data_IF_874742063129
#
_entry.id   IF_874742063129
#
_cell.length_a   1.000
_cell.length_b   1.000
_cell.length_c   1.000
_cell.angle_alpha   90.00
_cell.angle_beta   90.00
_cell.angle_gamma   90.00
#
_symmetry.space_group_name_H-M   'P 1'
#
loop_
_entity.id
_entity.type
_entity.pdbx_description
1 polymer ?
#
# COMPACT_ATOMS: atom_id res chain seq x y z
N UNK A 1 28.62 -30.59 -11.23
CA UNK A 1 28.71 -29.31 -11.44
C UNK A 1 29.74 -28.68 -9.94
N UNK A 2 29.44 -29.12 -8.67
CA UNK A 2 30.16 -28.85 -7.24
C UNK A 2 31.07 -29.41 -7.35
N UNK A 3 31.38 -31.03 -7.90
CA UNK A 3 32.26 -32.24 -8.16
C UNK A 3 33.97 -31.28 -9.38
N UNK A 4 32.92 -30.54 -10.12
CA UNK A 4 33.78 -29.88 -11.31
C UNK A 4 34.41 -28.85 -11.06
N UNK A 5 33.95 -28.12 -10.03
CA UNK A 5 34.51 -27.03 -9.53
C UNK A 5 35.67 -27.34 -8.51
N UNK A 6 35.89 -28.86 -8.00
CA UNK A 6 37.30 -29.05 -6.85
C UNK A 6 36.29 -29.05 -5.20
N UNK A 7 35.02 -28.80 -5.74
CA UNK A 7 34.09 -28.70 -4.07
C UNK A 7 33.79 -30.00 -3.47
N UNK A 8 34.72 -30.90 -2.73
CA UNK A 8 34.66 -32.30 -1.97
C UNK A 8 34.05 -32.17 -0.86
N UNK A 9 33.52 -31.14 -0.24
CA UNK A 9 32.77 -31.51 1.01
C UNK A 9 31.44 -30.56 0.62
N UNK A 10 30.22 -30.61 1.29
CA UNK A 10 29.27 -29.40 1.10
C UNK A 10 28.78 -29.57 2.44
N UNK A 11 28.35 -28.46 3.47
CA UNK A 11 27.45 -28.17 4.41
C UNK A 11 26.24 -27.97 4.18
N UNK A 12 25.39 -29.34 5.11
CA UNK A 12 23.83 -29.22 4.91
C UNK A 12 23.82 -29.18 6.75
N UNK A 13 22.60 -28.83 6.49
CA UNK A 13 21.53 -28.24 7.98
C UNK A 13 20.49 -29.31 7.97
N UNK A 14 20.58 -29.98 8.63
CA UNK A 14 19.51 -30.88 9.03
C UNK A 14 18.68 -30.61 10.07
N UNK A 15 17.28 -30.70 9.53
CA UNK A 15 16.35 -30.12 10.66
C UNK A 15 15.97 -31.30 11.83
N UNK A 16 15.93 -30.55 13.26
CA UNK A 16 15.73 -30.88 14.01
C UNK A 16 14.29 -31.39 14.49
N UNK A 17 14.20 -32.35 15.06
CA UNK A 17 12.56 -32.77 15.18
C UNK A 17 11.72 -31.44 16.33
N UNK A 18 10.68 -31.39 15.30
CA UNK A 18 9.89 -29.99 15.87
C UNK A 18 9.98 -28.75 14.97
N UNK A 19 11.05 -28.85 14.19
CA UNK A 19 11.39 -27.69 13.31
C UNK A 19 10.42 -27.68 11.76
N UNK A 20 10.46 -26.74 11.07
CA UNK A 20 9.93 -26.33 9.66
C UNK A 20 10.74 -25.61 9.04
N UNK A 21 11.41 -25.92 7.92
CA UNK A 21 12.12 -25.61 7.06
C UNK A 21 11.71 -23.58 6.43
N UNK A 22 12.95 -22.73 6.07
CA UNK A 22 12.52 -22.16 5.93
C UNK A 22 11.61 -21.34 4.91
N UNK A 23 11.21 -22.15 3.72
CA UNK A 23 10.35 -21.63 2.64
C UNK A 23 9.35 -22.02 3.39
N UNK A 24 8.97 -23.00 3.65
CA UNK A 24 7.48 -23.45 4.25
C UNK A 24 7.06 -22.81 5.57
N UNK A 25 7.82 -22.54 6.55
CA UNK A 25 7.69 -20.95 7.29
C UNK A 25 7.15 -19.84 6.70
N UNK A 26 8.38 -19.30 5.86
CA UNK A 26 7.57 -18.36 5.13
C UNK A 26 6.41 -18.05 4.22
N UNK A 27 6.48 -19.18 3.89
CA UNK A 27 5.27 -19.20 2.90
C UNK A 27 3.38 -19.34 4.10
N UNK A 28 3.69 -20.31 5.12
CA UNK A 28 3.17 -19.90 5.97
C UNK A 28 2.36 -18.63 6.20
N UNK A 29 3.25 -18.34 6.59
CA UNK A 29 3.44 -16.46 7.75
C UNK A 29 2.36 -15.37 6.56
N UNK A 30 3.24 -15.56 5.37
CA UNK A 30 3.04 -15.10 4.43
C UNK A 30 1.36 -14.83 3.73
N UNK A 31 1.07 -16.16 3.75
CA UNK A 31 -0.45 -16.54 3.61
C UNK A 31 -1.43 -16.06 4.71
N UNK A 32 -1.17 -15.47 5.88
CA UNK A 32 -1.65 -14.85 6.95
C UNK A 32 -1.88 -13.31 7.59
N UNK A 33 -0.57 -13.29 7.12
CA UNK A 33 0.12 -11.12 7.12
C UNK A 33 -1.10 -10.31 5.76
N UNK A 34 -1.36 -10.92 4.97
CA UNK A 34 -1.58 -10.21 3.77
C UNK A 34 -3.37 -10.68 3.40
N UNK A 35 -4.29 -9.54 3.24
CA UNK A 35 -5.46 -9.72 2.66
C UNK A 35 -6.24 -8.99 1.42
N UNK A 36 -7.10 -8.98 0.82
CA UNK A 36 -6.85 -8.64 -0.38
C UNK A 36 -6.39 -8.84 -2.14
N UNK A 37 -6.64 -8.02 -2.63
CA UNK A 37 -5.82 -8.25 -4.78
C UNK A 37 -4.06 -8.62 -4.07
N UNK A 38 -4.25 -9.23 -3.53
CA UNK A 38 -2.70 -10.06 -3.45
C UNK A 38 -2.45 -11.60 -3.89
N UNK A 39 -1.28 -11.64 -4.38
CA UNK A 39 -0.24 -13.15 -4.92
C UNK A 39 0.92 -13.61 -4.03
N UNK A 40 0.93 -14.37 -3.37
CA UNK A 40 1.91 -15.11 -2.85
C UNK A 40 2.97 -15.69 -3.67
N UNK A 41 4.13 -15.23 -4.15
CA UNK A 41 4.97 -15.66 -4.62
C UNK A 41 6.51 -16.48 -3.69
N UNK A 42 6.98 -17.84 -3.60
CA UNK A 42 7.84 -17.87 -3.21
C UNK A 42 9.39 -17.49 -3.53
N UNK A 43 10.28 -16.82 -3.03
CA UNK A 43 11.18 -16.62 -3.86
C UNK A 43 12.68 -17.31 -2.40
N UNK A 44 13.79 -17.34 -3.44
CA UNK A 44 15.22 -18.22 -2.87
C UNK A 44 15.49 -17.26 -1.19
N UNK A 45 16.09 -18.29 -1.23
CA UNK A 45 16.89 -18.01 0.29
C UNK A 45 15.73 -18.07 1.60
N UNK A 46 14.49 -18.34 2.01
CA UNK A 46 13.56 -18.45 2.89
C UNK A 46 12.76 -17.12 2.91
N UNK A 47 12.66 -16.51 1.35
CA UNK A 47 11.79 -15.80 1.22
C UNK A 47 9.85 -15.80 0.36
N UNK A 48 9.18 -15.47 0.80
CA UNK A 48 8.07 -15.24 -0.07
C UNK A 48 7.71 -14.10 -0.41
N UNK A 49 7.14 -13.45 -1.54
CA UNK A 49 6.99 -11.66 -1.71
C UNK A 49 5.45 -12.14 -2.17
N UNK A 50 4.85 -10.71 -1.48
CA UNK A 50 3.26 -10.65 -2.08
C UNK A 50 3.51 -9.69 -2.90
N UNK A 51 2.33 -9.79 -3.91
CA UNK A 51 2.61 -8.76 -5.18
C UNK A 51 1.20 -8.20 -5.18
N UNK A 52 0.78 -7.31 -5.53
CA UNK A 52 -0.66 -6.95 -6.01
C UNK A 52 -1.00 -7.48 -7.39
N UNK A 53 -2.13 -7.94 -7.50
CA UNK A 53 -3.03 -8.71 -8.73
C UNK A 53 -3.33 -7.45 -9.57
N UNK A 54 -4.06 -6.37 -8.70
CA UNK A 54 -4.81 -5.33 -9.26
C UNK A 54 -3.99 -3.80 -8.39
N UNK A 55 -4.35 -2.46 -9.44
CA UNK A 55 -3.95 -1.38 -8.82
C UNK A 55 -4.86 -1.28 -7.60
N UNK A 56 -4.00 -0.68 -6.11
CA UNK A 56 -4.09 -0.96 -5.25
C UNK A 56 -3.92 0.16 -4.00
N UNK A 57 -5.17 0.85 -2.94
CA UNK A 57 -4.25 1.32 -1.70
C UNK A 57 -3.89 0.36 -0.88
N UNK A 58 -2.47 0.57 -0.39
CA UNK A 58 -2.06 -0.19 0.53
C UNK A 58 -2.43 0.39 2.23
N UNK A 59 -3.07 -0.45 2.37
CA UNK A 59 -3.54 -0.39 4.09
C UNK A 59 -2.55 -1.32 5.36
N UNK A 60 -1.89 -0.46 6.39
CA UNK A 60 -0.57 -1.34 7.06
C UNK A 60 -0.67 -1.24 8.34
N UNK A 61 -1.37 -2.16 9.37
CA UNK A 61 -0.81 -1.76 10.35
C UNK A 61 0.58 -1.94 10.89
N UNK A 62 1.37 -0.47 11.27
CA UNK A 62 2.95 -0.22 11.27
C UNK A 62 3.09 -0.96 12.44
N UNK A 63 1.87 -0.64 13.59
CA UNK A 63 2.07 -1.18 15.35
C UNK A 63 2.71 -2.58 15.46
N UNK A 64 1.58 -3.13 14.61
CA UNK A 64 1.42 -4.65 15.16
C UNK A 64 2.57 -5.83 13.88
N UNK A 65 3.17 -5.03 12.89
CA UNK A 65 3.84 -5.33 11.79
C UNK A 65 5.62 -4.93 13.13
N UNK A 66 5.53 -3.75 13.41
CA UNK A 66 6.72 -3.65 14.61
C UNK A 66 6.83 -4.51 15.52
N UNK A 67 5.53 -4.85 16.32
CA UNK A 67 5.66 -5.95 16.74
C UNK A 67 6.09 -7.49 16.61
N UNK A 68 5.09 -7.68 15.41
CA UNK A 68 6.21 -8.96 15.03
C UNK A 68 7.45 -8.87 14.76
N UNK A 69 8.09 -7.81 14.21
CA UNK A 69 9.46 -7.64 13.81
C UNK A 69 10.21 -7.60 15.08
N UNK A 70 9.43 -7.29 16.26
CA UNK A 70 10.52 -7.34 17.36
C UNK A 70 10.68 -8.61 18.04
N UNK A 71 9.96 -9.19 17.93
CA UNK A 71 9.54 -10.54 18.56
C UNK A 71 9.93 -11.93 18.02
N UNK A 72 10.12 -11.76 16.49
CA UNK A 72 10.66 -12.95 15.86
C UNK A 72 11.48 -13.52 15.29
N UNK A 73 11.28 -14.43 14.76
CA UNK A 73 13.37 -15.26 13.97
C UNK A 73 12.80 -14.77 12.29
N UNK A 74 11.57 -14.62 11.92
CA UNK A 74 11.46 -13.85 10.86
C UNK A 74 11.11 -12.59 10.42
N UNK A 75 11.46 -11.68 9.66
CA UNK A 75 11.27 -10.29 9.45
C UNK A 75 10.32 -10.23 7.57
N UNK A 76 9.43 -9.26 8.19
CA UNK A 76 8.31 -8.72 7.23
C UNK A 76 9.04 -7.31 7.01
N UNK A 77 8.91 -7.00 5.83
CA UNK A 77 8.51 -5.68 5.35
C UNK A 77 7.62 -5.60 4.23
N UNK A 78 7.30 -4.05 4.56
CA UNK A 78 5.91 -3.96 3.86
C UNK A 78 6.13 -2.43 2.69
N UNK A 79 5.47 -2.61 1.86
CA UNK A 79 5.09 -0.80 1.05
C UNK A 79 4.46 0.38 2.22
N UNK A 80 5.10 1.49 2.33
CA UNK A 80 3.80 2.51 3.07
C UNK A 80 2.73 2.19 3.19
N UNK A 81 2.27 2.46 4.60
CA UNK A 81 0.71 2.65 4.64
C UNK A 81 0.09 4.33 3.68
N UNK A 82 -0.95 3.60 3.11
CA UNK A 82 -1.64 4.72 2.16
C UNK A 82 -0.93 4.93 0.48
N UNK A 83 0.06 4.23 0.55
CA UNK A 83 0.74 4.02 -0.97
C UNK A 83 -0.14 3.61 -1.98
N UNK A 84 0.02 3.80 -3.32
CA UNK A 84 -0.28 3.44 -4.42
C UNK A 84 0.43 2.39 -4.60
N UNK A 85 0.07 1.02 -5.03
CA UNK A 85 0.63 -0.17 -5.81
C UNK A 85 -0.21 -0.45 -7.07
N UNK A 86 0.78 -0.36 -8.28
CA UNK A 86 0.06 -1.20 -9.89
C UNK A 86 0.14 -2.71 -9.93
N UNK A 87 -0.86 -3.42 -10.00
CA UNK A 87 -1.22 -4.53 -10.30
C UNK A 87 0.76 -5.53 -10.83
N UNK A 88 0.91 -6.31 -10.43
CA UNK A 88 2.47 -6.97 -10.58
C UNK A 88 3.30 -6.17 -9.56
N UNK A 89 2.78 -5.34 -8.94
CA UNK A 89 4.17 -4.72 -7.95
C UNK A 89 4.55 -5.19 -6.63
N UNK A 90 5.62 -5.81 -6.14
CA UNK A 90 5.65 -6.15 -4.79
C UNK A 90 5.57 -5.03 -3.96
N UNK A 91 4.52 -5.29 -2.91
CA UNK A 91 4.23 -5.31 -1.93
C UNK A 91 4.96 -5.20 -0.36
N UNK A 92 5.06 -6.20 -0.22
CA UNK A 92 5.77 -7.13 0.90
C UNK A 92 6.22 -8.24 0.55
N UNK A 93 7.57 -8.51 1.42
CA UNK A 93 8.22 -9.54 1.73
C UNK A 93 8.41 -10.00 3.16
N UNK A 94 7.95 -11.37 3.36
CA UNK A 94 8.43 -11.84 4.43
C UNK A 94 10.07 -13.12 4.34
N UNK A 95 10.75 -13.06 5.46
CA UNK A 95 11.93 -13.30 4.75
C UNK A 95 12.45 -14.19 6.37
N UNK A 96 12.57 -15.61 6.20
CA UNK A 96 12.85 -16.13 7.80
C UNK A 96 14.63 -15.86 7.89
N UNK A 97 14.58 -15.51 9.06
CA UNK A 97 16.52 -15.43 9.35
C UNK A 97 17.15 -16.78 9.54
N UNK A 98 16.57 -17.50 10.15
CA UNK A 98 17.50 -18.82 10.08
C UNK A 98 16.59 -19.73 8.95
N UNK A 99 17.51 -20.80 8.76
CA UNK A 99 17.10 -21.68 7.72
C UNK A 99 15.89 -22.84 8.13
N UNK A 100 15.83 -22.80 9.41
CA UNK A 100 14.76 -23.68 10.04
C UNK A 100 14.10 -22.59 11.32
N UNK A 101 13.22 -22.71 11.05
CA UNK A 101 11.76 -22.02 12.71
C UNK A 101 11.73 -23.15 13.26
N UNK A 102 11.66 -22.96 14.71
CA UNK A 102 10.67 -24.00 15.89
C UNK A 102 9.01 -23.86 15.34
N UNK A 103 8.40 -24.76 15.83
CA UNK A 103 7.03 -24.81 15.26
C UNK A 103 6.42 -23.84 16.58
N UNK A 104 6.61 -23.76 17.83
CA UNK A 104 6.19 -22.85 18.71
C UNK A 104 5.90 -21.45 18.15
N UNK A 105 7.85 -21.10 17.76
CA UNK A 105 7.48 -19.81 17.22
C UNK A 105 7.03 -19.27 15.92
N UNK A 106 6.94 -20.53 15.27
CA UNK A 106 5.81 -19.81 13.91
C UNK A 106 4.24 -19.82 14.08
N UNK A 107 3.72 -20.95 15.10
CA UNK A 107 2.55 -20.89 15.53
C UNK A 107 2.31 -19.51 15.94
N UNK A 108 3.40 -18.57 17.41
CA UNK A 108 2.91 -17.57 17.99
C UNK A 108 2.62 -16.44 16.62
N UNK A 109 3.73 -16.51 15.78
CA UNK A 109 3.39 -15.11 15.11
C UNK A 109 1.86 -15.85 14.24
N UNK A 110 1.46 -16.92 13.41
CA UNK A 110 0.53 -16.78 13.07
C UNK A 110 -0.69 -16.82 13.62
N UNK A 111 -0.63 -16.96 15.16
CA UNK A 111 -1.49 -16.80 16.25
C UNK A 111 -1.86 -14.82 16.22
N UNK A 112 -0.79 -14.40 16.84
CA UNK A 112 -0.36 -12.77 16.77
C UNK A 112 -1.87 -12.02 15.87
N UNK A 113 -1.53 -12.67 14.24
CA UNK A 113 -1.92 -12.39 13.02
C UNK A 113 -3.40 -12.70 12.93
N UNK A 114 -3.79 -13.90 13.57
CA UNK A 114 -5.24 -14.49 13.59
C UNK A 114 -5.86 -13.54 14.19
N UNK A 115 -5.78 -13.44 15.50
CA UNK A 115 -6.15 -12.79 16.36
C UNK A 115 -6.66 -11.10 16.48
N UNK A 116 -5.28 -10.44 15.77
CA UNK A 116 -5.31 -8.62 15.29
C UNK A 116 -5.34 -8.61 13.98
N UNK A 117 -5.87 -9.84 13.07
CA UNK A 117 -5.94 -9.55 11.30
C UNK A 117 -5.34 -8.86 10.74
N UNK A 118 -5.13 -8.93 9.26
CA UNK A 118 -3.83 -8.92 8.57
C UNK A 118 -2.96 -7.63 8.49
N UNK A 119 -1.82 -7.53 8.68
CA UNK A 119 -1.03 -6.59 8.58
C UNK A 119 -1.21 -5.79 7.31
N UNK A 120 -1.31 -6.25 6.31
CA UNK A 120 -1.15 -5.70 5.03
C UNK A 120 -2.73 -6.19 4.52
N UNK A 121 -3.28 -5.05 3.68
CA UNK A 121 -4.37 -5.07 3.15
C UNK A 121 -4.16 -4.28 1.85
N UNK A 122 -4.29 -5.51 0.17
CA UNK A 122 -4.13 -4.57 -0.63
C UNK A 122 -5.37 -4.05 -1.19
N UNK A 123 -6.29 -2.99 -1.08
CA UNK A 123 -7.54 -2.51 -1.29
C UNK A 123 -7.35 -2.31 -2.70
N UNK A 124 -8.24 -2.67 -3.59
CA UNK A 124 -8.18 -1.81 -5.39
C UNK A 124 -9.29 -1.23 -5.37
N UNK A 125 -8.74 0.05 -6.08
CA UNK A 125 -9.43 1.23 -6.86
C UNK A 125 -10.01 1.17 -7.45
N UNK A 126 -11.52 0.54 -7.48
CA UNK A 126 -12.66 0.62 -8.82
C UNK A 126 -13.36 2.11 -9.38
N UNK A 127 -12.84 2.15 -10.23
CA UNK A 127 -13.85 3.31 -11.16
C UNK A 127 -13.90 4.18 -10.69
N UNK A 128 -13.10 5.08 -9.97
CA UNK A 128 -13.14 6.07 -9.00
C UNK A 128 -13.80 7.31 -9.70
N UNK A 129 -15.14 7.65 -9.32
CA UNK A 129 -15.38 9.06 -10.14
C UNK A 129 -14.90 10.29 -9.30
N UNK A 130 -14.23 11.26 -9.55
CA UNK A 130 -13.32 12.29 -9.12
C UNK A 130 -13.81 13.45 -9.46
N UNK A 131 -14.08 14.13 -8.48
CA UNK A 131 -14.41 15.58 -9.05
C UNK A 131 -13.51 16.26 -8.78
N UNK A 132 -13.38 17.39 -9.31
CA UNK A 132 -11.88 18.58 -9.26
C UNK A 132 -12.56 20.25 -8.77
N UNK A 133 -12.38 20.55 -7.97
CA UNK A 133 -12.52 22.24 -7.52
C UNK A 133 -12.10 23.04 -7.71
N UNK A 134 -11.53 23.82 -8.80
CA UNK A 134 -10.43 24.70 -9.04
C UNK A 134 -10.93 26.31 -8.21
N UNK A 135 -9.90 26.54 -7.29
CA UNK A 135 -10.26 27.96 -6.49
C UNK A 135 -9.11 28.99 -6.99
N UNK A 136 -9.60 30.01 -6.92
CA UNK A 136 -8.84 31.41 -6.70
C UNK A 136 -9.23 32.67 -6.43
N UNK A 137 -8.81 33.52 -6.00
CA UNK A 137 -9.46 34.53 -5.04
C UNK A 137 -9.82 35.51 -6.55
N UNK A 138 -8.94 35.72 -7.66
CA UNK A 138 -9.45 36.61 -8.49
C UNK A 138 -10.16 35.90 -9.56
N UNK A 139 -10.22 34.35 -10.20
CA UNK A 139 -11.10 34.21 -11.03
C UNK A 139 -10.55 32.49 -11.13
N UNK A 140 -11.68 31.48 -10.56
CA UNK A 140 -11.58 30.03 -10.76
C UNK A 140 -11.13 29.72 -12.20
N UNK A 141 -11.10 30.09 -13.40
CA UNK A 141 -10.75 29.59 -14.45
C UNK A 141 -9.03 29.90 -14.34
N UNK A 142 -8.31 30.96 -13.82
CA UNK A 142 -7.30 31.16 -13.61
C UNK A 142 -6.29 29.73 -12.98
N UNK A 143 -7.20 29.12 -11.67
CA UNK A 143 -6.65 27.98 -11.03
C UNK A 143 -6.75 27.44 -12.43
N UNK A 144 -7.95 26.85 -12.78
CA UNK A 144 -8.28 25.35 -14.00
C UNK A 144 -7.24 26.13 -14.81
N UNK A 145 -6.67 26.44 -15.32
CA UNK A 145 -5.50 26.99 -16.50
C UNK A 145 -4.25 26.23 -15.84
N UNK A 146 -4.24 26.49 -14.53
CA UNK A 146 -2.80 26.28 -13.79
C UNK A 146 -2.63 25.17 -13.55
N UNK A 147 -3.86 24.14 -13.11
CA UNK A 147 -3.50 23.33 -12.73
C UNK A 147 -3.88 21.85 -13.03
N UNK A 148 -5.08 22.27 -14.22
CA UNK A 148 -6.19 21.33 -15.11
C UNK A 148 -4.93 19.68 -15.64
N UNK A 149 -3.74 20.72 -16.12
CA UNK A 149 -2.60 19.72 -16.94
C UNK A 149 -1.79 18.89 -15.99
N UNK A 150 -1.86 19.52 -14.41
CA UNK A 150 -0.85 18.72 -13.62
C UNK A 150 -2.00 17.91 -13.04
N UNK A 151 -3.69 18.01 -12.39
CA UNK A 151 -4.29 17.35 -12.02
C UNK A 151 -4.50 16.15 -12.59
N UNK A 152 -4.63 16.42 -14.01
CA UNK A 152 -4.73 15.54 -15.14
C UNK A 152 -3.70 14.54 -14.88
N UNK A 153 -2.14 14.76 -14.87
CA UNK A 153 -1.50 14.07 -14.72
C UNK A 153 -1.16 13.28 -13.84
N UNK A 154 -1.70 13.66 -12.82
CA UNK A 154 -1.45 13.16 -11.22
C UNK A 154 -2.98 12.11 -11.25
N UNK A 155 -3.86 12.26 -11.57
CA UNK A 155 -5.29 10.67 -11.78
C UNK A 155 -4.61 9.92 -12.91
N UNK A 156 -4.18 10.36 -14.05
CA UNK A 156 -3.71 9.42 -14.80
C UNK A 156 -2.26 8.01 -14.29
N UNK A 157 -1.58 8.77 -13.22
CA UNK A 157 -0.81 7.95 -12.34
C UNK A 157 -1.55 7.27 -11.66
N UNK A 158 -2.54 7.33 -11.09
CA UNK A 158 -3.59 6.40 -10.47
C UNK A 158 -4.52 5.61 -11.28
N UNK A 159 -4.57 5.58 -12.61
CA UNK A 159 -5.31 4.78 -13.30
C UNK A 159 -6.84 5.64 -13.20
N UNK A 160 -6.65 6.85 -12.89
CA UNK A 160 -8.22 8.10 -12.81
C UNK A 160 -8.20 9.35 -13.45
N UNK A 161 -9.46 9.69 -13.77
CA UNK A 161 -9.44 11.11 -14.49
C UNK A 161 -10.62 11.69 -13.74
N UNK A 162 -11.01 13.21 -14.27
CA UNK A 162 -11.75 14.12 -13.38
C UNK A 162 -12.33 13.70 -14.11
N UNK A 163 -13.82 13.23 -13.13
CA UNK A 163 -15.33 13.11 -13.68
C UNK A 163 -16.00 14.74 -13.89
N UNK A 164 -15.84 15.58 -13.32
CA UNK A 164 -16.91 16.66 -12.71
C UNK A 164 -15.83 17.63 -12.40
N UNK A 165 -15.46 18.87 -12.95
CA UNK A 165 -15.00 19.79 -12.97
C UNK A 165 -15.80 21.03 -13.05
N UNK A 166 -15.27 22.06 -11.93
CA UNK A 166 -15.58 23.23 -11.26
C UNK A 166 -14.69 24.22 -11.05
N UNK A 167 -14.71 25.36 -11.25
CA UNK A 167 -13.72 26.50 -11.15
C UNK A 167 -15.04 27.53 -10.60
N UNK A 168 -14.42 28.61 -9.82
CA UNK A 168 -15.13 29.07 -8.74
C UNK A 168 -14.19 29.91 -7.75
N UNK A 169 -14.63 31.34 -7.55
CA UNK A 169 -14.10 32.29 -6.65
C UNK A 169 -13.68 31.48 -5.48
N UNK A 170 -12.65 32.38 -4.68
CA UNK A 170 -12.42 31.14 -3.41
C UNK A 170 -12.75 32.39 -2.13
N UNK A 171 -14.20 32.35 -2.61
CA UNK A 171 -15.48 33.03 -1.19
C UNK A 171 -15.93 31.75 -1.10
N UNK A 172 -16.70 31.69 0.52
CA UNK A 172 -17.05 30.69 1.15
C UNK A 172 -18.56 30.22 -0.14
N UNK A 173 -19.10 31.35 -0.31
CA UNK A 173 -20.75 31.01 -0.65
C UNK A 173 -20.44 30.66 -2.25
N UNK A 174 -18.82 30.91 -3.05
CA UNK A 174 -18.74 30.07 -4.14
C UNK A 174 -18.76 29.08 -4.06
N UNK A 175 -17.74 28.78 -3.05
CA UNK A 175 -17.18 27.42 -2.91
C UNK A 175 -18.24 26.37 -2.22
N UNK A 176 -18.79 26.55 -1.17
CA UNK A 176 -20.03 25.61 -0.49
C UNK A 176 -20.96 25.51 -2.33
N UNK A 177 -21.53 26.56 -3.02
CA UNK A 177 -22.37 25.90 -3.88
C UNK A 177 -22.02 25.39 -4.61
N UNK A 178 -20.48 25.30 -5.52
CA UNK A 178 -19.63 24.64 -6.19
C UNK A 178 -19.67 23.05 -5.10
N UNK A 179 -19.07 22.93 -4.52
CA UNK A 179 -19.28 21.84 -4.03
C UNK A 179 -20.49 21.06 -3.83
N UNK A 180 -21.50 21.75 -3.27
CA UNK A 180 -23.06 21.05 -3.12
C UNK A 180 -23.36 20.41 -4.48
N UNK A 181 -22.91 21.75 -5.67
CA UNK A 181 -23.10 20.94 -6.99
C UNK A 181 -22.24 19.61 -7.29
N UNK A 182 -21.38 19.44 -7.12
CA UNK A 182 -20.16 18.79 -7.28
C UNK A 182 -20.82 16.82 -6.57
N UNK A 183 -21.27 17.41 -5.36
CA UNK A 183 -21.66 15.92 -4.32
C UNK A 183 -23.04 15.65 -4.79
N UNK A 184 -24.32 16.47 -5.71
CA UNK A 184 -25.02 16.13 -6.26
C UNK A 184 -24.98 14.65 -7.33
N UNK A 185 -23.25 14.46 -7.89
CA UNK A 185 -22.98 13.72 -8.59
C UNK A 185 -22.49 12.17 -7.85
N UNK A 186 -22.14 12.93 -6.65
CA UNK A 186 -21.80 11.47 -5.88
C UNK A 186 -20.52 10.72 -6.01
N UNK A 187 -19.23 11.69 -6.18
CA UNK A 187 -18.53 11.19 -6.43
C UNK A 187 -17.38 10.70 -5.26
N UNK A 188 -16.74 9.28 -5.80
CA UNK A 188 -15.76 8.82 -4.57
C UNK A 188 -15.03 9.65 -4.08
N UNK A 189 -14.10 10.47 -4.53
CA UNK A 189 -13.71 11.74 -3.54
C UNK A 189 -13.79 13.02 -4.75
N UNK A 190 -13.41 14.17 -3.57
CA UNK A 190 -13.71 15.58 -4.47
C UNK A 190 -12.08 16.08 -3.97
N UNK A 191 -11.60 16.62 -4.97
CA UNK A 191 -10.13 17.26 -5.05
C UNK A 191 -10.09 18.98 -5.47
N UNK A 192 -9.81 19.35 -4.12
CA UNK A 192 -9.87 20.99 -4.39
C UNK A 192 -8.17 21.30 -5.12
N UNK A 193 -8.04 22.42 -5.70
CA UNK A 193 -6.82 22.75 -6.40
C UNK A 193 -7.44 24.25 -6.15
N UNK A 194 -6.48 25.07 -4.81
CA UNK A 194 -6.70 26.77 -5.45
C UNK A 194 -5.06 27.00 -5.37
N UNK A 195 -5.23 28.32 -5.78
CA UNK A 195 -3.88 29.16 -6.51
C UNK A 195 -3.27 29.65 -4.65
N UNK A 196 -4.26 30.00 -3.89
CA UNK A 196 -3.58 30.60 -2.44
C UNK A 196 -2.69 28.83 -2.44
N UNK A 197 -1.58 29.40 -1.26
CA UNK A 197 -0.98 28.68 -0.32
C UNK A 197 -2.10 28.03 0.69
N UNK A 198 -2.46 26.84 1.28
CA UNK A 198 -3.00 26.43 2.59
C UNK A 198 -1.43 27.21 3.56
N UNK A 199 -2.04 28.23 3.98
CA UNK A 199 -1.81 28.91 5.08
C UNK A 199 -1.43 30.43 4.74
N UNK A 200 -2.55 31.26 5.34
CA UNK A 200 -2.55 32.17 6.29
C UNK A 200 -3.72 32.72 6.52
N UNK A 201 -4.53 31.90 7.36
CA UNK A 201 -5.84 32.89 8.16
C UNK A 201 -4.81 33.73 9.53
N UNK A 202 -4.85 34.81 9.24
CA UNK A 202 -4.86 35.81 10.02
C UNK A 202 -5.84 36.11 10.55
N UNK A 203 -6.52 35.58 11.42
CA UNK A 203 -8.35 36.49 11.80
C UNK A 203 -7.48 38.16 12.15
N UNK A 204 -8.36 38.54 11.64
CA UNK A 204 -8.45 40.34 12.43
C UNK A 204 -9.77 40.21 13.30
#
# INVERSE_FOLDING_TARGET
MLETEGMNEVWVTELEEGEVGEDEAVMQVAGEIGCGSLEIRLAAGGRANLFTTEACCMLVDDELLKQINCAASMVIATSLNFSYARGGQRVSTVKSAPFAVTRPQLDAVISIVKERGPILQARPIKNPTVAVLYTDPLSGDRARQLFENIMRQRLERLGASASFVLAALEDEAAVARSLQHLLRAKPTCVLVASTTAPGCFRSA
#
